data_IF_198952088999
#
_entry.id   IF_198952088999
#
_cell.length_a   1.000
_cell.length_b   1.000
_cell.length_c   1.000
_cell.angle_alpha   90.00
_cell.angle_beta   90.00
_cell.angle_gamma   90.00
#
_symmetry.space_group_name_H-M   'P 1'
#
loop_
_entity.id
_entity.type
_entity.pdbx_description
1 polymer ?
#
# COMPACT_ATOMS: atom_id res chain seq x y z
N UNK A 1 17.85 14.40 2.08
CA UNK A 1 16.47 13.56 1.84
C UNK A 1 16.24 14.19 0.00
N UNK A 2 16.25 13.10 -0.73
CA UNK A 2 15.46 13.75 -2.42
C UNK A 2 14.31 14.02 -2.67
N UNK A 3 13.82 15.13 -3.37
CA UNK A 3 12.58 15.44 -3.40
C UNK A 3 11.52 14.35 -3.88
N UNK A 4 10.53 14.92 -3.95
CA UNK A 4 9.07 13.68 -4.67
C UNK A 4 9.11 13.48 -6.10
N UNK A 5 8.84 12.88 -6.48
CA UNK A 5 8.71 12.80 -7.68
C UNK A 5 8.12 13.70 -8.27
N UNK A 6 7.95 14.18 -9.70
CA UNK A 6 7.05 15.22 -10.03
C UNK A 6 5.44 15.26 -10.31
N UNK A 7 4.72 14.34 -10.15
CA UNK A 7 3.65 14.04 -10.07
C UNK A 7 2.75 14.22 -8.55
N UNK A 8 3.84 13.80 -7.69
CA UNK A 8 3.48 13.53 -6.27
C UNK A 8 3.79 14.79 -5.56
N UNK A 9 5.12 15.65 -5.83
CA UNK A 9 5.50 17.02 -5.83
C UNK A 9 4.11 17.97 -6.21
N UNK A 10 3.41 17.90 -7.53
CA UNK A 10 2.05 18.68 -8.25
C UNK A 10 0.87 18.24 -6.67
N UNK A 11 0.74 17.12 -6.80
CA UNK A 11 -0.46 16.67 -5.95
C UNK A 11 -0.48 17.00 -4.51
N UNK A 12 0.74 17.49 -3.74
CA UNK A 12 0.71 18.04 -2.57
C UNK A 12 0.89 19.49 -2.64
N UNK A 13 1.02 20.20 -4.09
CA UNK A 13 1.59 21.53 -3.78
C UNK A 13 0.28 22.26 -3.76
N UNK A 14 0.20 23.12 -2.51
CA UNK A 14 -0.85 23.76 -1.69
C UNK A 14 -1.40 23.00 -0.78
N UNK A 15 -1.46 21.87 -0.63
CA UNK A 15 -1.96 21.46 0.04
C UNK A 15 -1.23 21.68 1.59
N UNK A 16 -2.18 21.69 2.67
CA UNK A 16 -2.21 21.68 3.68
C UNK A 16 -0.67 20.50 3.88
N UNK A 17 0.12 20.34 5.18
CA UNK A 17 0.41 19.51 5.33
C UNK A 17 -0.17 18.39 6.07
N UNK A 18 -0.82 17.15 5.49
CA UNK A 18 -1.52 16.04 6.38
C UNK A 18 -1.38 15.63 8.34
N UNK A 19 -2.30 15.87 8.87
CA UNK A 19 -1.73 15.27 9.90
C UNK A 19 -1.11 14.35 10.62
N UNK A 20 -1.81 13.39 9.51
CA UNK A 20 -1.14 11.55 9.80
C UNK A 20 -0.96 11.41 8.40
N UNK A 21 0.48 10.88 8.30
CA UNK A 21 0.37 9.92 6.62
C UNK A 21 0.46 8.30 7.17
N UNK A 22 -0.18 8.10 6.42
CA UNK A 22 -0.89 6.14 7.16
C UNK A 22 -0.30 5.93 5.61
N UNK A 23 0.87 4.89 6.30
CA UNK A 23 1.49 3.83 5.07
C UNK A 23 1.09 2.40 4.90
N UNK A 24 0.56 1.97 3.96
CA UNK A 24 0.56 0.44 4.23
C UNK A 24 1.08 -0.26 3.00
N UNK A 25 0.99 -1.46 3.91
CA UNK A 25 1.65 -2.72 3.00
C UNK A 25 1.06 -3.84 3.25
N UNK A 26 0.69 -4.70 2.31
CA UNK A 26 0.10 -6.21 2.86
C UNK A 26 0.22 -7.08 1.54
N UNK A 27 0.19 -8.89 2.22
CA UNK A 27 -0.24 -9.53 1.64
C UNK A 27 -1.19 -9.50 0.51
N UNK A 28 -0.70 -9.66 -0.71
CA UNK A 28 -1.77 -10.05 -1.84
C UNK A 28 -2.57 -11.65 -1.51
N UNK A 29 -3.73 -11.31 -1.44
CA UNK A 29 -4.43 -13.10 -0.91
C UNK A 29 -4.22 -14.04 -2.05
N UNK A 30 -3.75 -15.16 -1.65
CA UNK A 30 -2.94 -16.52 -1.57
C UNK A 30 -3.89 -16.91 -2.99
N UNK A 31 -3.08 -17.24 -4.70
CA UNK A 31 -3.69 -17.45 -5.84
C UNK A 31 -3.83 -19.29 -5.09
N UNK A 32 -4.74 -19.65 -5.73
CA UNK A 32 -5.82 -20.77 -5.84
C UNK A 32 -4.68 -21.93 -5.47
N UNK A 33 -3.83 -22.04 -6.27
CA UNK A 33 -2.46 -22.99 -6.10
C UNK A 33 -1.50 -22.81 -5.24
N UNK A 34 -1.59 -22.18 -4.45
CA UNK A 34 -0.35 -21.74 -3.38
C UNK A 34 -0.10 -22.39 -1.99
N UNK A 35 0.55 -23.23 -1.92
CA UNK A 35 1.37 -24.48 -1.32
C UNK A 35 1.29 -23.93 -0.16
N UNK A 36 1.79 -22.94 0.26
CA UNK A 36 1.55 -22.37 1.95
C UNK A 36 0.85 -21.04 1.86
N UNK A 37 -0.43 -21.32 2.41
CA UNK A 37 -1.01 -20.03 3.05
C UNK A 37 -0.23 -19.12 3.96
N UNK A 38 -0.38 -17.70 3.34
CA UNK A 38 -0.03 -16.43 3.72
C UNK A 38 -1.24 -15.55 4.24
N UNK A 39 -1.91 -15.50 3.11
CA UNK A 39 -3.53 -14.79 3.49
C UNK A 39 -4.32 -15.35 2.50
N UNK A 40 -5.11 -16.55 3.13
CA UNK A 40 -6.04 -17.30 2.49
C UNK A 40 -7.48 -16.35 2.04
N UNK A 41 -8.19 -16.54 0.88
CA UNK A 41 -9.79 -16.09 1.26
C UNK A 41 -10.37 -16.07 2.14
N UNK A 42 -10.30 -16.95 3.09
CA UNK A 42 -11.00 -17.38 4.39
C UNK A 42 -10.97 -16.02 4.96
N UNK A 43 -9.12 -15.54 5.26
CA UNK A 43 -8.78 -14.75 6.25
C UNK A 43 -9.54 -12.79 5.96
N UNK A 44 -9.96 -12.82 4.62
CA UNK A 44 -10.27 -11.42 4.19
C UNK A 44 -11.28 -11.05 4.58
N UNK A 45 -12.17 -11.17 5.30
CA UNK A 45 -13.07 -10.75 6.51
C UNK A 45 -12.55 -9.76 7.62
N UNK A 46 -11.72 -11.31 8.28
CA UNK A 46 -10.99 -10.71 9.18
C UNK A 46 -10.04 -9.84 9.27
N UNK A 47 -9.25 -9.56 8.17
CA UNK A 47 -8.53 -8.82 7.77
C UNK A 47 -8.72 -7.29 7.51
N UNK A 48 -9.95 -7.28 7.00
CA UNK A 48 -10.87 -6.38 7.00
C UNK A 48 -11.11 -5.52 7.90
N UNK A 49 -12.06 -5.64 9.05
CA UNK A 49 -12.05 -5.67 10.24
C UNK A 49 -11.11 -5.04 11.13
N UNK A 50 -9.85 -6.20 11.45
CA UNK A 50 -8.42 -5.49 11.71
C UNK A 50 -7.68 -4.50 11.13
N UNK A 51 -8.04 -3.81 9.63
CA UNK A 51 -7.71 -3.22 9.27
C UNK A 51 -8.29 -1.61 9.30
N UNK A 52 -9.50 -1.92 9.75
CA UNK A 52 -10.32 -1.03 10.04
C UNK A 52 -9.84 0.01 11.57
N UNK A 53 -10.27 -1.67 12.27
CA UNK A 53 -9.77 -1.17 13.76
C UNK A 53 -8.65 -0.58 13.96
N UNK A 54 -7.48 -0.69 13.30
CA UNK A 54 -5.96 -0.05 13.27
C UNK A 54 -5.98 1.25 12.57
N UNK A 55 -7.09 1.00 11.72
CA UNK A 55 -7.17 2.97 11.23
C UNK A 55 -8.25 3.51 12.15
N UNK A 56 -9.23 3.33 12.97
CA UNK A 56 -9.60 3.48 14.00
C UNK A 56 -8.80 4.10 15.28
N UNK A 57 -8.59 3.26 15.64
CA UNK A 57 -7.05 3.74 16.82
C UNK A 57 -5.91 4.50 16.06
N UNK A 58 -5.84 5.11 15.28
CA UNK A 58 -5.46 5.96 14.55
C UNK A 58 -5.95 7.64 14.74
N UNK A 59 -7.30 7.18 14.73
CA UNK A 59 -8.11 8.47 14.44
C UNK A 59 -8.05 8.98 12.65
N UNK A 60 -7.85 7.81 11.98
CA UNK A 60 -7.74 8.31 10.62
C UNK A 60 -9.35 8.83 9.64
N UNK A 61 -8.74 9.63 9.31
CA UNK A 61 -9.89 10.89 8.87
C UNK A 61 -9.23 11.76 7.98
N UNK A 62 -10.27 12.51 7.43
CA UNK A 62 -10.16 13.73 6.18
C UNK A 62 -8.89 14.70 6.21
N UNK A 63 -8.02 14.85 7.36
CA UNK A 63 -6.74 15.22 7.52
C UNK A 63 -5.57 14.42 7.29
N UNK A 64 -5.47 13.72 6.91
CA UNK A 64 -4.44 12.08 6.65
C UNK A 64 -4.32 12.51 5.05
N UNK A 65 -3.56 11.41 5.27
CA UNK A 65 -3.61 10.94 3.79
C UNK A 65 -3.17 9.78 3.73
N UNK A 66 -3.49 8.37 3.13
CA UNK A 66 -3.22 7.31 2.74
C UNK A 66 -2.25 6.86 1.93
N UNK A 67 -1.09 5.44 2.03
CA UNK A 67 -0.57 5.96 0.75
C UNK A 67 -0.48 3.98 0.67
N UNK A 68 -0.54 3.72 -0.43
CA UNK A 68 -0.45 2.39 -0.51
C UNK A 68 -0.47 2.05 -2.41
N UNK A 69 -0.26 0.47 -2.86
CA UNK A 69 0.00 -0.03 -3.93
C UNK A 69 -1.14 -0.26 -4.36
N UNK A 70 -2.11 -0.75 -3.66
CA UNK A 70 -3.52 -1.39 -4.37
C UNK A 70 -3.58 -2.57 -4.85
N UNK A 71 -2.64 -3.69 -4.65
CA UNK A 71 -2.78 -5.30 -4.92
C UNK A 71 -3.87 -5.62 -4.68
N UNK A 72 -4.56 -6.88 -5.00
CA UNK A 72 -5.11 -7.24 -4.47
C UNK A 72 -5.38 -8.53 -3.48
N UNK A 73 -6.08 -7.79 -2.41
CA UNK A 73 -5.71 -7.80 -0.84
C UNK A 73 -5.67 -7.03 0.34
N UNK A 74 -4.53 -6.98 1.11
CA UNK A 74 -4.72 -6.22 2.08
C UNK A 74 -4.82 -4.67 1.21
N UNK A 75 -4.11 -4.53 0.08
CA UNK A 75 -3.72 -3.34 0.01
C UNK A 75 -5.01 -2.73 -0.47
N UNK A 76 -5.61 -3.27 -1.03
CA UNK A 76 -6.80 -2.67 -1.44
C UNK A 76 -8.32 -2.61 -0.46
N UNK A 77 -7.89 -3.92 0.84
CA UNK A 77 -8.99 -3.16 1.57
C UNK A 77 -8.56 -2.18 2.63
N UNK A 78 -7.17 -1.81 2.73
CA UNK A 78 -7.17 -0.47 3.07
C UNK A 78 -7.74 0.24 2.69
N UNK A 79 -7.29 0.27 1.43
CA UNK A 79 -7.87 2.05 0.11
C UNK A 79 -8.84 1.77 1.05
N UNK A 80 -9.82 0.72 0.78
CA UNK A 80 -11.44 0.83 0.62
C UNK A 80 -11.68 1.32 2.35
N UNK A 81 -11.13 1.03 3.38
CA UNK A 81 -11.21 1.37 4.64
C UNK A 81 -10.76 3.08 4.75
N UNK A 82 -9.34 3.17 3.93
CA UNK A 82 -9.22 5.11 4.23
C UNK A 82 -10.33 5.97 3.34
N UNK A 83 -11.06 5.42 1.90
CA UNK A 83 -12.33 6.28 1.28
C UNK A 83 -13.46 5.81 2.54
N UNK A 84 -13.97 4.80 3.12
CA UNK A 84 -14.97 5.41 3.95
C UNK A 84 -14.69 5.82 4.76
N UNK A 85 -13.43 6.47 5.33
CA UNK A 85 -12.95 7.64 6.06
C UNK A 85 -13.22 8.67 6.05
N UNK A 86 -13.12 9.19 4.60
CA UNK A 86 -12.51 9.80 4.01
C UNK A 86 -11.05 10.38 3.68
N UNK A 87 -10.30 9.36 3.93
CA UNK A 87 -8.46 9.65 3.81
C UNK A 87 -8.66 10.14 2.37
N UNK A 88 -7.53 11.55 2.48
CA UNK A 88 -7.30 11.33 1.11
C UNK A 88 -6.19 10.27 0.76
N UNK A 89 -6.70 9.23 -0.37
CA UNK A 89 -5.70 8.26 -0.91
C UNK A 89 -5.26 8.52 -2.19
N UNK A 90 -3.67 8.02 -1.83
CA UNK A 90 -2.62 7.63 -3.24
C UNK A 90 -2.27 6.44 -3.65
N UNK A 91 -2.69 6.03 -4.53
CA UNK A 91 -2.08 4.69 -4.85
C UNK A 91 -0.40 4.42 -5.81
N UNK A 92 0.39 3.92 -5.57
CA UNK A 92 1.74 3.94 -6.53
C UNK A 92 2.23 2.99 -6.61
N UNK A 93 1.88 3.00 -7.80
CA UNK A 93 2.10 1.42 -8.73
C UNK A 93 3.48 1.18 -9.04
N UNK A 94 4.05 -0.27 -8.76
CA UNK A 94 5.50 -0.16 -9.67
C UNK A 94 5.70 -0.54 -10.93
N UNK A 95 4.45 -0.34 -11.56
CA UNK A 95 4.31 -0.35 -13.24
C UNK A 95 2.99 0.47 -13.66
N UNK A 96 2.89 0.41 -15.03
CA UNK A 96 1.48 0.64 -15.60
C UNK A 96 -0.13 0.08 -15.01
N UNK A 97 -0.84 1.17 -15.22
CA UNK A 97 -2.05 -0.18 -14.85
C UNK A 97 -2.44 -0.92 -15.18
N UNK A 98 -2.06 -1.32 -16.54
CA UNK A 98 -2.35 -2.48 -17.36
C UNK A 98 -1.26 -3.79 -16.36
N UNK A 99 -0.49 -3.61 -16.48
CA UNK A 99 0.57 -4.52 -15.74
C UNK A 99 0.01 -4.77 -14.49
N UNK A 100 0.27 -4.06 -13.79
CA UNK A 100 -0.19 -4.09 -12.48
C UNK A 100 -1.45 -4.38 -12.41
N UNK A 101 -2.42 -4.56 -13.22
CA UNK A 101 -3.63 -5.35 -13.00
C UNK A 101 -3.41 -6.91 -12.70
N UNK A 102 -2.68 -7.33 -14.46
CA UNK A 102 -1.69 -8.90 -14.59
C UNK A 102 -1.02 -9.19 -13.09
N UNK A 103 -0.36 -8.28 -12.60
CA UNK A 103 0.78 -8.95 -12.03
C UNK A 103 0.32 -8.94 -10.34
N UNK A 104 -0.64 -7.89 -9.75
CA UNK A 104 -0.55 -8.13 -8.52
C UNK A 104 -2.04 -7.87 -8.07
N UNK A 105 -2.97 -8.30 -9.16
CA UNK A 105 -4.69 -8.34 -9.02
C UNK A 105 -5.17 -9.60 -9.16
N UNK A 106 -5.17 -9.72 -11.22
CA UNK A 106 -5.25 -10.95 -11.50
C UNK A 106 -4.95 -12.46 -10.84
N UNK A 107 -3.97 -12.47 -10.62
CA UNK A 107 -3.09 -13.95 -9.65
C UNK A 107 -3.41 -14.38 -8.71
N UNK A 108 -4.75 -13.47 -7.92
CA UNK A 108 -5.02 -13.58 -6.73
C UNK A 108 -6.22 -14.73 -6.46
N UNK A 109 -6.73 -15.51 -5.73
CA UNK A 109 -7.69 -16.00 -5.99
C UNK A 109 -9.29 -15.25 -6.26
N UNK A 110 -10.15 -15.33 -6.54
CA UNK A 110 -11.26 -14.44 -7.57
C UNK A 110 -10.60 -13.43 -8.07
N UNK A 111 -9.15 -13.14 -8.96
CA UNK A 111 -8.63 -12.29 -9.37
C UNK A 111 -9.65 -11.00 -9.94
N UNK A 112 -10.87 -11.65 -10.86
CA UNK A 112 -11.85 -10.65 -11.42
C UNK A 112 -12.53 -9.58 -10.43
N UNK A 113 -12.76 -10.29 -9.39
CA UNK A 113 -13.48 -9.56 -8.06
C UNK A 113 -12.53 -8.35 -7.74
N UNK A 114 -11.46 -9.01 -7.03
CA UNK A 114 -10.53 -7.72 -7.08
C UNK A 114 -10.38 -6.98 -8.06
N UNK A 115 -10.34 -7.40 -9.13
CA UNK A 115 -10.05 -6.41 -10.32
C UNK A 115 -10.94 -5.14 -10.43
N UNK A 116 -12.17 -5.86 -10.19
CA UNK A 116 -13.80 -4.97 -10.18
C UNK A 116 -13.65 -3.70 -8.63
N UNK A 117 -13.09 -4.51 -7.58
CA UNK A 117 -12.67 -3.59 -6.54
C UNK A 117 -11.70 -2.66 -7.10
N UNK A 118 -9.96 -2.75 -7.43
CA UNK A 118 -9.43 -1.93 -7.71
C UNK A 118 -9.91 -1.04 -8.73
N UNK A 119 -10.81 -0.81 -9.86
CA UNK A 119 -11.19 -0.03 -10.69
C UNK A 119 -12.18 1.03 -9.83
N UNK A 120 -13.20 -0.02 -8.59
CA UNK A 120 -14.13 0.71 -8.14
C UNK A 120 -13.54 1.84 -6.89
N UNK A 121 -12.42 1.24 -6.66
CA UNK A 121 -11.86 2.46 -5.59
C UNK A 121 -10.88 3.99 -6.50
N UNK A 122 -10.60 3.53 -7.76
CA UNK A 122 -10.17 4.84 -8.87
C UNK A 122 -10.57 6.27 -8.67
N UNK A 123 -12.12 6.52 -8.76
CA UNK A 123 -12.86 7.17 -8.92
C UNK A 123 -12.93 8.24 -7.48
N UNK A 124 -12.61 7.21 -6.86
CA UNK A 124 -12.37 8.37 -5.16
C UNK A 124 -11.25 8.48 -4.55
N UNK A 125 -9.93 7.89 -5.49
CA UNK A 125 -8.47 8.64 -5.28
C UNK A 125 -8.61 10.05 -5.14
N UNK A 126 -7.20 10.89 -4.68
CA UNK A 126 -7.13 12.19 -4.47
C UNK A 126 -6.48 12.48 -6.25
N UNK A 127 -6.01 11.60 -6.54
CA UNK A 127 -5.34 11.77 -8.27
C UNK A 127 -5.35 10.16 -8.63
N UNK A 128 -5.07 10.43 -9.76
CA UNK A 128 -5.06 9.07 -10.80
C UNK A 128 -3.92 8.15 -10.20
N UNK A 129 -4.24 6.78 -10.43
CA UNK A 129 -2.58 6.17 -9.94
C UNK A 129 -1.63 6.88 -10.36
N UNK A 130 -0.19 6.82 -9.45
CA UNK A 130 0.99 6.86 -10.43
C UNK A 130 1.91 6.23 -10.20
N UNK A 131 2.19 6.07 -11.55
CA UNK A 131 3.13 4.34 -12.11
C UNK A 131 4.83 4.95 -11.66
N UNK A 132 5.07 4.54 -11.42
CA UNK A 132 6.60 4.28 -11.29
C UNK A 132 7.34 4.18 -12.48
N UNK A 133 7.38 4.04 -13.40
CA UNK A 133 7.80 4.09 -14.65
C UNK A 133 7.80 5.83 -15.59
N UNK A 134 6.77 6.32 -15.22
CA UNK A 134 6.38 7.93 -15.61
C UNK A 134 7.14 8.62 -14.19
N UNK A 135 7.05 8.68 -12.89
CA UNK A 135 7.34 9.24 -11.97
C UNK A 135 9.00 9.18 -11.67
N UNK A 136 9.36 7.77 -11.99
CA UNK A 136 10.61 7.34 -11.55
C UNK A 136 11.60 7.38 -12.88
N UNK A 137 11.11 7.11 -14.13
CA UNK A 137 12.08 6.79 -15.21
C UNK A 137 11.88 5.34 -15.00
N UNK A 138 12.56 4.88 -15.95
CA UNK A 138 12.91 3.28 -16.31
C UNK A 138 13.51 2.60 -15.33
N UNK A 139 13.13 1.20 -15.18
CA UNK A 139 13.45 0.49 -14.30
C UNK A 139 15.03 -0.29 -14.98
N UNK A 140 16.40 -0.03 -14.01
CA UNK A 140 17.25 -0.61 -14.39
C UNK A 140 17.03 -1.96 -14.54
N UNK A 141 17.77 -2.58 -14.71
CA UNK A 141 17.76 -4.58 -15.61
C UNK A 141 18.09 -4.88 -14.16
N UNK A 142 18.71 -4.61 -13.03
CA UNK A 142 18.65 -5.28 -12.08
C UNK A 142 18.06 -5.04 -10.67
N UNK A 143 17.40 -3.86 -10.65
CA UNK A 143 16.43 -3.23 -10.24
C UNK A 143 14.85 -4.46 -9.92
N UNK A 144 14.72 -4.46 -8.63
CA UNK A 144 13.03 -5.36 -8.75
C UNK A 144 12.32 -3.96 -8.40
N UNK A 145 11.07 -3.96 -9.13
CA UNK A 145 9.99 -2.73 -9.23
C UNK A 145 9.39 -2.93 -8.26
N UNK A 146 9.35 -4.06 -7.73
CA UNK A 146 8.21 -3.66 -5.95
C UNK A 146 9.62 -3.26 -5.08
N UNK A 147 10.42 -3.58 -5.07
CA UNK A 147 11.45 -2.84 -3.93
C UNK A 147 11.81 -1.30 -4.33
N UNK A 148 11.75 -0.84 -5.47
CA UNK A 148 11.50 0.37 -6.21
C UNK A 148 10.25 1.35 -5.60
N UNK A 149 9.36 0.39 -5.67
CA UNK A 149 8.12 1.23 -5.22
C UNK A 149 7.99 1.59 -3.54
N UNK A 150 8.53 0.08 -3.28
CA UNK A 150 8.47 0.25 -1.65
C UNK A 150 9.19 1.35 -1.33
N UNK A 151 10.13 1.38 -1.62
CA UNK A 151 11.20 2.48 -1.09
C UNK A 151 10.71 3.97 -2.01
N UNK A 152 9.97 4.63 -2.69
CA UNK A 152 9.43 5.43 -3.26
C UNK A 152 8.06 5.61 -2.00
N UNK A 153 7.31 4.71 -1.97
CA UNK A 153 6.07 4.98 -1.31
C UNK A 153 6.43 5.06 0.56
N UNK A 154 7.87 4.86 1.07
CA UNK A 154 8.51 4.90 2.01
C UNK A 154 9.30 6.41 1.79
N UNK A 155 9.91 6.94 1.02
CA UNK A 155 10.33 8.55 0.76
C UNK A 155 9.65 9.29 0.55
N UNK A 156 8.37 8.76 -0.11
CA UNK A 156 6.89 9.78 -0.12
C UNK A 156 6.44 10.34 1.17
N UNK A 157 6.65 9.21 2.51
CA UNK A 157 6.13 8.70 3.08
C UNK A 157 6.65 9.55 4.60
N UNK A 158 8.17 9.80 4.48
CA UNK A 158 9.23 10.37 5.11
C UNK A 158 8.92 11.79 4.51
N UNK A 159 8.99 11.95 3.51
CA UNK A 159 8.82 13.77 3.26
C UNK A 159 7.68 14.87 3.88
N UNK A 160 6.62 13.53 4.49
CA UNK A 160 5.51 14.45 5.47
C UNK A 160 5.90 14.30 6.86
N UNK A 161 7.16 13.90 7.39
CA UNK A 161 8.15 13.64 8.26
C UNK A 161 7.67 12.69 9.12
N UNK A 162 8.55 12.01 9.78
CA UNK A 162 8.73 10.73 10.70
C UNK A 162 8.14 10.76 11.68
N UNK A 163 7.50 11.67 12.53
CA UNK A 163 6.70 12.23 13.72
C UNK A 163 5.07 12.48 13.18
N UNK A 164 4.81 11.70 12.15
CA UNK A 164 3.30 12.22 11.21
C UNK A 164 3.32 10.81 10.65
N UNK A 165 4.21 10.16 9.99
CA UNK A 165 4.16 8.64 9.50
C UNK A 165 3.51 7.20 10.52
N UNK A 166 2.37 7.31 10.20
CA UNK A 166 1.87 5.34 10.73
C UNK A 166 1.98 4.88 9.93
N UNK A 167 2.94 3.25 10.07
CA UNK A 167 3.18 2.35 9.05
C UNK A 167 2.08 1.68 9.40
N UNK A 168 1.24 0.64 9.09
CA UNK A 168 0.43 -0.28 8.60
C UNK A 168 0.58 -1.20 8.06
N UNK A 169 0.35 -2.51 8.72
CA UNK A 169 0.73 -3.80 7.57
C UNK A 169 -0.09 -4.99 7.93
N UNK A 170 -0.07 -5.91 7.25
CA UNK A 170 -0.66 -7.18 7.60
C UNK A 170 0.01 -8.31 6.89
N UNK A 171 0.92 -9.21 7.66
CA UNK A 171 1.84 -9.69 7.23
C UNK A 171 1.93 -11.29 8.21
N UNK A 172 2.73 -11.99 7.48
CA UNK A 172 2.97 -13.37 8.08
C UNK A 172 3.96 -13.90 9.52
N UNK A 173 4.62 -12.35 9.56
CA UNK A 173 6.00 -12.20 10.32
C UNK A 173 7.21 -12.95 9.26
N UNK A 174 6.64 -13.82 8.43
CA UNK A 174 8.08 -14.61 7.44
C UNK A 174 8.99 -13.24 6.78
N UNK A 175 10.07 -13.91 7.04
CA UNK A 175 11.35 -13.05 5.76
C UNK A 175 10.78 -13.19 4.64
N UNK A 176 10.74 -11.41 4.17
CA UNK A 176 10.37 -11.58 3.04
C UNK A 176 11.11 -11.73 1.71
N UNK A 177 10.66 -11.94 0.38
CA UNK A 177 11.35 -11.91 -0.69
C UNK A 177 11.24 -10.65 -1.42
N UNK A 178 12.41 -10.36 -2.14
CA UNK A 178 12.79 -9.34 -2.49
C UNK A 178 11.04 -8.35 -3.16
N UNK A 179 11.04 -7.25 -2.32
CA UNK A 179 9.65 -6.65 -2.83
C UNK A 179 8.75 -6.66 -1.91
N UNK A 180 8.70 -7.80 -1.22
CA UNK A 180 7.34 -8.08 -0.12
C UNK A 180 7.57 -7.88 0.94
N UNK A 181 6.07 -7.42 1.93
CA UNK A 181 5.62 -6.73 3.15
C UNK A 181 6.94 -6.96 3.81
N UNK A 182 7.73 -7.63 4.28
CA UNK A 182 8.79 -8.14 5.28
C UNK A 182 10.07 -7.34 4.77
N UNK A 183 10.33 -6.89 3.73
CA UNK A 183 11.39 -6.30 3.38
C UNK A 183 10.86 -4.51 3.59
N UNK A 184 9.42 -4.71 3.45
CA UNK A 184 8.69 -2.78 3.86
C UNK A 184 9.19 -3.32 5.27
N UNK A 185 8.47 -3.25 6.18
CA UNK A 185 8.69 -3.61 7.52
C UNK A 185 10.31 -3.51 7.90
N UNK A 186 11.11 -4.13 7.11
CA UNK A 186 12.35 -3.56 8.02
C UNK A 186 13.04 -2.19 7.26
N UNK A 187 12.50 -1.89 6.24
CA UNK A 187 12.76 -0.61 5.87
C UNK A 187 12.02 0.69 6.91
N UNK A 188 11.05 0.35 6.98
CA UNK A 188 10.28 1.32 8.26
C UNK A 188 10.94 1.67 9.27
N UNK A 189 11.66 0.18 9.78
CA UNK A 189 11.71 -0.05 11.43
C UNK A 189 13.61 0.56 11.28
N UNK A 190 13.94 0.09 10.33
CA UNK A 190 15.71 0.71 9.83
C UNK A 190 15.77 2.59 9.79
N UNK A 191 14.54 3.28 9.05
CA UNK A 191 14.09 4.55 9.25
C UNK A 191 13.31 4.83 10.90
N UNK A 192 13.79 4.33 11.88
CA UNK A 192 13.06 4.16 13.34
C UNK A 192 11.29 4.80 13.29
N UNK A 193 10.67 4.51 12.61
CA UNK A 193 9.12 4.79 12.09
C UNK A 193 8.24 3.48 13.07
N UNK A 194 7.33 4.30 14.18
CA UNK A 194 6.20 2.74 14.56
C UNK A 194 5.83 1.64 13.52
N UNK A 195 5.58 0.74 13.69
CA UNK A 195 5.23 -0.06 12.88
C UNK A 195 3.78 -1.17 13.47
N UNK A 196 2.44 -0.75 13.11
CA UNK A 196 1.44 -1.57 13.79
C UNK A 196 1.17 -2.82 12.60
N UNK A 197 1.34 -3.36 13.72
CA UNK A 197 1.30 -5.01 12.63
C UNK A 197 -0.02 -6.00 13.13
N UNK A 198 -0.36 -6.38 11.69
CA UNK A 198 -1.26 -7.09 11.50
C UNK A 198 -1.24 -8.73 11.15
N UNK A 199 -1.20 -9.28 12.15
CA UNK A 199 -0.28 -10.96 11.78
C UNK A 199 -1.92 -11.65 11.51
N UNK A 200 -1.61 -12.10 9.83
CA UNK A 200 -1.86 -12.73 9.15
C UNK A 200 -2.52 -13.88 9.25
N UNK A 201 -1.79 -14.65 10.01
CA UNK A 201 -1.93 -16.27 10.51
C UNK A 201 -2.74 -16.21 11.79
N UNK A 202 -3.49 -15.20 12.48
CA UNK A 202 -4.49 -15.05 13.71
C UNK A 202 -5.46 -14.50 13.31
N UNK A 203 -5.88 -14.14 11.79
CA UNK A 203 -7.38 -14.11 11.42
C UNK A 203 -8.29 -15.13 11.17
#
# INVERSE_FOLDING_TARGET
MAPLSPGLAAAFAGAAAPRQLLLFSGHMVDAPDRAVPRFPPAHVAGAAERIDAALAALGAGPADVGLTQGAAGADLLFAEACIARGVRLYLLLPFAVPEFIERSVLPSADGEAWRRRFESVQPHLAAPPFEAPCELGALAPEENPFERCNAWLLRTALHAGIERLRFVCLWDGAPGGAGGTGQMVDSVRGAGAPVTWIDSRGL
#
